data_IF_648574135113
#
_entry.id   IF_648574135113
#
_cell.length_a   1.000
_cell.length_b   1.000
_cell.length_c   1.000
_cell.angle_alpha   90.00
_cell.angle_beta   90.00
_cell.angle_gamma   90.00
#
_symmetry.space_group_name_H-M   'P 1'
#
loop_
_entity.id
_entity.type
_entity.pdbx_description
1 polymer ?
#
# COMPACT_ATOMS: atom_id res chain seq x y z
N UNK A 1 -6.50 11.05 -12.94
CA UNK A 1 -6.19 9.90 -11.66
C UNK A 1 -6.80 9.93 -10.42
N UNK A 2 -6.92 8.93 -9.45
CA UNK A 2 -7.56 9.39 -8.15
C UNK A 2 -6.56 8.85 -7.19
N UNK A 3 -6.70 9.01 -5.84
CA UNK A 3 -5.67 9.09 -4.59
C UNK A 3 -6.29 8.03 -4.08
N UNK A 4 -5.42 6.88 -3.48
CA UNK A 4 -5.41 5.95 -2.59
C UNK A 4 -4.52 6.10 -1.49
N UNK A 5 -5.43 6.26 -0.23
CA UNK A 5 -4.10 6.13 0.97
C UNK A 5 -4.10 4.74 1.63
N UNK A 6 -3.24 3.89 2.15
CA UNK A 6 -3.05 3.04 3.14
C UNK A 6 -2.23 2.88 3.39
N UNK A 7 -2.13 1.88 5.01
CA UNK A 7 -1.12 1.55 6.05
C UNK A 7 -0.21 0.84 5.12
N UNK A 8 1.33 0.34 6.14
CA UNK A 8 2.08 -0.62 5.78
C UNK A 8 1.83 -1.80 5.17
N UNK A 9 0.69 -1.79 5.94
CA UNK A 9 -0.13 -3.56 6.24
C UNK A 9 -0.89 -3.84 4.96
N UNK A 10 -1.17 -2.74 4.29
CA UNK A 10 -2.55 -2.94 2.89
C UNK A 10 -3.79 -2.30 3.59
N UNK A 11 -4.09 -2.06 4.71
CA UNK A 11 -5.31 -1.18 4.76
C UNK A 11 -5.78 -0.17 4.52
N UNK A 12 -6.78 -0.40 3.40
CA UNK A 12 -7.18 1.24 3.13
C UNK A 12 -7.92 2.42 4.02
N UNK A 13 -7.70 3.44 4.31
CA UNK A 13 -7.85 4.47 4.81
C UNK A 13 -8.33 5.94 4.15
N UNK A 14 -8.16 6.06 2.89
CA UNK A 14 -8.68 6.87 2.02
C UNK A 14 -8.54 6.41 0.75
N UNK A 15 -9.72 6.83 -0.04
CA UNK A 15 -10.17 6.98 -1.70
C UNK A 15 -10.41 8.56 -1.94
N UNK A 16 -10.10 8.29 -3.12
CA UNK A 16 -10.56 10.39 -3.43
C UNK A 16 -12.00 9.21 -4.15
N UNK A 17 -13.16 10.64 -3.96
CA UNK A 17 -14.46 10.71 -4.29
C UNK A 17 -14.91 9.86 -5.58
N UNK A 18 -13.23 10.84 -6.37
CA UNK A 18 -13.54 10.20 -8.19
C UNK A 18 -13.33 9.07 -8.63
N UNK A 19 -13.11 7.88 -7.45
CA UNK A 19 -12.27 6.56 -7.97
C UNK A 19 -13.39 5.87 -8.72
N UNK A 20 -14.55 6.41 -8.78
CA UNK A 20 -15.72 5.60 -9.71
C UNK A 20 -15.50 5.89 -11.21
N UNK A 21 -15.33 7.18 -11.51
CA UNK A 21 -14.78 7.28 -12.72
C UNK A 21 -13.63 6.69 -13.50
N UNK A 22 -12.65 6.21 -12.52
CA UNK A 22 -11.53 5.16 -13.07
C UNK A 22 -11.66 3.50 -13.04
N UNK A 23 -12.18 3.36 -11.89
CA UNK A 23 -12.53 1.83 -11.28
C UNK A 23 -13.71 1.22 -11.33
N UNK A 24 -15.08 2.15 -12.13
CA UNK A 24 -16.04 1.64 -11.71
C UNK A 24 -17.23 1.12 -10.23
N UNK A 25 -16.23 1.54 -9.39
CA UNK A 25 -16.62 1.30 -8.15
C UNK A 25 -16.74 2.57 -7.31
N UNK A 26 -18.00 2.40 -6.29
CA UNK A 26 -18.18 3.69 -5.59
C UNK A 26 -16.96 3.38 -4.12
N UNK A 27 -16.81 4.92 -4.32
CA UNK A 27 -15.73 4.87 -3.27
C UNK A 27 -15.80 4.00 -1.58
N UNK A 28 -17.35 3.92 -1.63
CA UNK A 28 -17.96 3.78 -0.48
C UNK A 28 -17.35 1.50 -0.61
N UNK A 29 -17.91 0.98 -2.09
CA UNK A 29 -17.46 -0.22 -2.14
C UNK A 29 -15.95 -0.66 -2.03
N UNK A 30 -15.46 0.38 -2.29
CA UNK A 30 -13.81 0.26 -2.31
C UNK A 30 -12.98 0.06 -0.81
N UNK A 31 -13.90 1.14 -0.35
CA UNK A 31 -13.33 0.97 1.09
C UNK A 31 -13.98 -0.07 1.64
N UNK A 32 -14.80 -0.88 1.33
CA UNK A 32 -15.38 -2.43 2.17
C UNK A 32 -14.71 -2.97 1.69
N UNK A 33 -13.36 -3.34 1.30
CA UNK A 33 -12.70 -3.67 0.58
C UNK A 33 -11.32 -4.46 1.95
N UNK A 34 -11.18 -3.77 2.62
CA UNK A 34 -10.76 -3.37 3.77
C UNK A 34 -8.89 -3.28 3.65
N UNK A 35 -8.38 -4.25 2.57
CA UNK A 35 -7.18 -4.00 1.54
C UNK A 35 -7.42 -3.67 0.42
N UNK A 36 -6.02 -3.47 -0.02
CA UNK A 36 -5.93 -2.90 -1.59
C UNK A 36 -5.40 -3.85 -2.12
N UNK A 37 -5.20 -5.75 -1.51
CA UNK A 37 -4.94 -6.41 -2.00
C UNK A 37 -6.15 -6.90 -2.43
N UNK A 38 -7.48 -6.77 -2.22
CA UNK A 38 -8.99 -7.65 -2.49
C UNK A 38 -9.30 -6.08 -3.58
N UNK A 39 -8.49 -5.76 -3.95
CA UNK A 39 -8.22 -5.08 -5.29
C UNK A 39 -7.55 -5.48 -5.95
N UNK A 40 -6.61 -6.05 -6.04
CA UNK A 40 -5.48 -6.75 -6.69
C UNK A 40 -5.81 -7.82 -7.94
N UNK A 41 -5.05 -8.04 -8.28
CA UNK A 41 -5.12 -9.33 -9.05
C UNK A 41 -4.37 -10.36 -8.20
N UNK A 42 -5.15 -11.41 -7.73
CA UNK A 42 -3.78 -12.06 -7.16
C UNK A 42 -2.49 -12.62 -7.41
N UNK A 43 -1.77 -12.36 -9.13
CA UNK A 43 -1.01 -12.78 -9.16
C UNK A 43 0.31 -11.60 -9.24
N UNK A 44 -0.38 -10.79 -8.88
CA UNK A 44 0.22 -9.15 -8.29
C UNK A 44 0.35 -8.71 -6.74
N UNK A 45 -0.24 -9.79 -6.25
CA UNK A 45 -0.62 -9.63 -4.37
C UNK A 45 1.08 -9.13 -3.89
N UNK A 46 1.79 -9.96 -4.33
CA UNK A 46 3.10 -10.02 -4.01
C UNK A 46 4.27 -8.54 -4.10
N UNK A 47 3.90 -8.25 -5.42
CA UNK A 47 4.53 -7.29 -6.05
C UNK A 47 4.41 -6.02 -5.29
N UNK A 48 2.73 -5.92 -4.85
CA UNK A 48 2.16 -4.80 -4.27
C UNK A 48 2.49 -4.49 -3.40
N UNK A 49 2.65 -5.35 -2.20
CA UNK A 49 2.86 -5.85 -1.03
C UNK A 49 4.62 -5.59 -0.61
N UNK A 50 5.66 -6.61 -1.41
CA UNK A 50 6.31 -5.59 -1.50
C UNK A 50 7.20 -4.06 -1.68
N UNK A 51 6.04 -3.27 -2.50
CA UNK A 51 6.03 -1.88 -2.47
C UNK A 51 5.59 -1.07 -1.24
N UNK A 52 4.66 -1.67 -0.43
CA UNK A 52 4.18 -0.89 0.58
C UNK A 52 5.18 -1.26 2.01
N UNK A 53 5.95 -1.77 1.97
CA UNK A 53 7.15 -2.42 2.84
C UNK A 53 8.22 -1.09 2.97
N UNK A 54 8.00 -0.76 4.51
CA UNK A 54 9.15 0.64 4.46
C UNK A 54 10.23 -0.44 5.29
N UNK A 55 11.07 -0.13 3.87
CA UNK A 55 12.47 -0.77 4.38
C UNK A 55 13.32 0.03 5.14
N UNK A 56 13.27 -0.12 6.69
CA UNK A 56 13.79 0.12 7.39
C UNK A 56 15.74 0.38 6.98
N UNK A 57 15.58 1.45 6.30
CA UNK A 57 17.40 1.52 6.43
C UNK A 57 17.86 1.70 7.96
N UNK A 58 18.71 -0.35 7.54
CA UNK A 58 19.18 -0.95 8.57
C UNK A 58 20.33 -0.27 8.45
N UNK A 59 20.89 1.43 8.31
CA UNK A 59 22.42 1.53 8.38
C UNK A 59 22.98 1.25 9.82
N UNK A 60 22.98 -0.22 10.18
CA UNK A 60 24.15 -0.51 11.82
C UNK A 60 25.42 -0.38 11.28
N UNK A 61 25.98 1.17 11.39
CA UNK A 61 26.99 1.61 11.48
C UNK A 61 28.02 0.93 13.11
N UNK A 62 28.75 -0.51 12.58
CA UNK A 62 29.22 -0.86 13.55
C UNK A 62 30.71 0.18 13.56
N UNK A 63 30.60 0.57 14.81
CA UNK A 63 31.31 1.18 15.25
C UNK A 63 32.54 0.29 16.12
N UNK A 64 33.15 -0.52 14.99
CA UNK A 64 34.56 -1.23 15.75
C UNK A 64 35.49 -1.43 14.64
N UNK A 65 35.97 -0.25 14.64
CA UNK A 65 37.70 -0.32 14.44
C UNK A 65 38.43 1.51 14.64
N UNK A 66 38.88 1.58 15.74
CA UNK A 66 40.28 1.66 16.00
C UNK A 66 40.39 1.55 17.80
N UNK A 67 41.11 0.31 17.75
CA UNK A 67 41.97 0.85 19.14
C UNK A 67 43.37 1.24 18.70
#
# INVERSE_FOLDING_TARGET
GFILVTTAQGRLVYVSENVDEFLGLSMVDVLQGDTIYDLVEHSDVEVVRSGLRIEKDSSTGNVNALI
#
